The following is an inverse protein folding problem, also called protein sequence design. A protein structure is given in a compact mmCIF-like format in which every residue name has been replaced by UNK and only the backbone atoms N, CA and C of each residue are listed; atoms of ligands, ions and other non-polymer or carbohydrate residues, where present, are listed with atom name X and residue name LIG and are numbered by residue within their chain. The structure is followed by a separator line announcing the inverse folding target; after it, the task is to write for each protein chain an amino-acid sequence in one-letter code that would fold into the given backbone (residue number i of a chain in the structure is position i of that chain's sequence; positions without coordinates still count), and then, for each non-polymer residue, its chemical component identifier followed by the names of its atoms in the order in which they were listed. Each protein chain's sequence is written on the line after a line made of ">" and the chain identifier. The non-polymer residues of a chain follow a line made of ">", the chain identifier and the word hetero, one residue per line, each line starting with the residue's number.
data_IF_663412638484
#
_entry.id   IF_663412638484
#
_cell.length_a   1.000
_cell.length_b   1.000
_cell.length_c   1.000
_cell.angle_alpha   90.00
_cell.angle_beta   90.00
_cell.angle_gamma   90.00
#
_symmetry.space_group_name_H-M   'P 1'
#
loop_
_entity.id
_entity.type
_entity.pdbx_description
1 polymer ?
#
# COMPACT_ATOMS: atom_id res chain seq x y z
N UNK A 1 6.53 -14.86 -5.25
CA UNK A 1 7.77 -16.26 -4.28
C UNK A 1 9.13 -15.16 -4.68
N UNK A 2 9.69 -14.50 -4.19
CA UNK A 2 10.46 -13.49 -3.42
C UNK A 2 12.27 -15.06 -3.65
N UNK A 3 12.24 -15.15 -4.95
CA UNK A 3 13.64 -15.39 -5.06
C UNK A 3 14.81 -14.46 -4.75
N UNK A 4 15.27 -14.68 -3.63
CA UNK A 4 16.89 -14.21 -3.04
C UNK A 4 17.70 -14.45 -3.97
N UNK A 5 18.43 -13.99 -4.05
CA UNK A 5 20.12 -13.74 -4.95
C UNK A 5 21.45 -14.03 -3.91
N UNK A 6 21.51 -15.17 -3.82
CA UNK A 6 22.49 -16.16 -3.03
C UNK A 6 23.60 -15.94 -4.40
N UNK A 7 25.08 -15.81 -3.95
CA UNK A 7 26.10 -15.98 -4.78
C UNK A 7 26.94 -17.55 -3.76
N UNK A 8 26.92 -18.47 -4.60
CA UNK A 8 27.76 -19.55 -4.01
C UNK A 8 28.79 -20.36 -5.25
N UNK A 9 29.64 -21.42 -4.85
CA UNK A 9 30.70 -21.75 -5.84
C UNK A 9 29.37 -22.69 -6.78
N UNK A 10 29.80 -22.34 -8.12
CA UNK A 10 29.15 -23.22 -8.88
C UNK A 10 29.22 -24.57 -9.36
N UNK A 11 28.28 -24.68 -8.91
CA UNK A 11 27.51 -26.26 -9.22
C UNK A 11 26.37 -26.74 -7.69
N UNK A 12 26.95 -25.97 -6.52
CA UNK A 12 26.13 -25.85 -4.84
C UNK A 12 24.55 -24.93 -5.49
N UNK A 13 23.86 -25.97 -4.27
CA UNK A 13 22.58 -24.86 -4.25
C UNK A 13 22.34 -23.87 -3.42
N UNK A 14 22.30 -22.28 -3.76
CA UNK A 14 22.08 -21.55 -2.78
C UNK A 14 21.29 -21.42 -1.58
N UNK A 15 21.65 -22.39 -0.98
CA UNK A 15 20.75 -22.59 0.70
C UNK A 15 21.20 -21.34 1.88
N UNK A 16 20.38 -20.87 1.53
CA UNK A 16 20.28 -19.87 2.91
C UNK A 16 19.49 -20.09 3.72
N UNK A 17 19.96 -20.40 4.82
CA UNK A 17 18.91 -20.93 6.20
C UNK A 17 18.70 -19.20 6.15
N UNK A 18 17.94 -18.50 6.04
CA UNK A 18 17.27 -16.91 5.78
C UNK A 18 16.52 -16.94 6.95
N UNK A 19 15.89 -15.91 7.73
CA UNK A 19 15.11 -15.76 8.85
C UNK A 19 13.62 -16.06 8.33
N UNK A 20 13.37 -16.37 7.04
CA UNK A 20 12.48 -16.08 6.04
C UNK A 20 11.12 -16.83 6.66
N UNK A 21 11.39 -17.66 7.37
CA UNK A 21 11.50 -19.15 8.61
C UNK A 21 10.14 -18.23 9.71
N UNK A 22 10.47 -16.83 9.79
CA UNK A 22 10.08 -16.37 11.40
C UNK A 22 9.01 -15.69 11.38
N UNK A 23 8.39 -15.64 9.87
CA UNK A 23 6.79 -15.14 9.81
C UNK A 23 6.13 -15.94 9.02
N UNK A 24 5.57 -16.67 9.39
CA UNK A 24 4.66 -17.96 9.18
C UNK A 24 3.70 -17.85 8.47
N UNK A 25 2.95 -16.21 8.99
CA UNK A 25 1.65 -15.81 8.40
C UNK A 25 1.96 -14.56 7.54
N UNK A 26 1.30 -15.14 6.42
CA UNK A 26 1.02 -14.09 4.79
C UNK A 26 0.89 -12.57 5.98
N UNK A 27 0.99 -11.23 6.07
CA UNK A 27 0.70 -10.20 6.42
C UNK A 27 0.32 -9.40 4.75
N UNK A 28 -0.98 -9.04 4.49
CA UNK A 28 -1.67 -8.17 4.07
C UNK A 28 -1.63 -6.67 3.96
N UNK A 29 -1.00 -5.64 3.30
CA UNK A 29 -1.05 -4.49 3.56
C UNK A 29 -1.94 -3.79 2.29
N UNK A 30 -2.92 -2.73 3.03
CA UNK A 30 -3.53 -2.26 1.90
C UNK A 30 -3.48 -0.46 2.50
N UNK A 31 -2.86 0.09 1.70
CA UNK A 31 -2.62 1.61 1.79
C UNK A 31 -3.31 2.48 0.88
N UNK A 32 -3.64 3.84 1.46
CA UNK A 32 -4.24 5.17 0.59
C UNK A 32 -3.61 6.09 0.93
N UNK A 33 -3.46 7.63 0.12
CA UNK A 33 -2.58 8.23 0.57
C UNK A 33 -3.36 9.24 -0.22
N UNK A 34 -3.13 10.75 0.37
CA UNK A 34 -3.61 11.57 -0.29
C UNK A 34 -2.63 12.96 -0.42
N UNK A 35 -2.52 13.11 -1.58
CA UNK A 35 -1.09 14.10 -2.28
C UNK A 35 -1.44 15.43 -2.00
N UNK A 36 -2.93 16.26 -0.90
CA UNK A 36 -2.74 17.12 -0.70
C UNK A 36 -1.43 17.98 0.51
N UNK A 37 -1.54 19.45 -0.06
CA UNK A 37 -0.24 20.48 0.33
C UNK A 37 -0.59 20.64 1.47
N UNK A 38 -1.44 20.58 2.53
CA UNK A 38 -1.88 21.51 3.71
C UNK A 38 -2.27 20.73 4.49
N UNK A 39 -2.70 19.20 4.21
CA UNK A 39 -2.89 18.08 5.12
C UNK A 39 -2.88 17.26 4.11
N UNK A 40 -1.51 15.98 4.47
CA UNK A 40 -1.54 14.93 3.56
C UNK A 40 -2.19 13.94 4.59
N UNK A 41 -3.16 12.99 4.15
CA UNK A 41 -3.79 12.16 4.78
C UNK A 41 -3.28 10.97 4.20
N UNK A 42 -3.39 9.86 5.50
CA UNK A 42 -2.91 8.65 5.11
C UNK A 42 -4.02 7.27 5.59
N UNK A 43 -4.00 6.22 4.49
CA UNK A 43 -4.33 5.50 5.24
C UNK A 43 -3.80 3.66 5.45
N UNK A 44 -3.85 3.45 6.24
CA UNK A 44 -3.44 2.03 6.06
C UNK A 44 -4.38 0.87 6.86
N UNK A 45 -4.16 -0.35 6.42
CA UNK A 45 -5.03 -1.38 7.03
C UNK A 45 -3.87 -2.54 6.92
N UNK A 46 -4.32 -3.35 7.89
CA UNK A 46 -3.43 -5.34 8.06
C UNK A 46 -3.92 -6.19 8.54
N UNK A 47 -3.69 -6.62 7.61
CA UNK A 47 -4.44 -8.59 8.45
C UNK A 47 -3.40 -9.77 8.34
N UNK A 48 -3.07 -10.87 8.86
CA UNK A 48 -2.70 -11.78 8.53
C UNK A 48 -3.94 -13.01 7.55
N UNK A 49 -3.71 -13.66 7.49
CA UNK A 49 -3.93 -15.05 6.25
C UNK A 49 -4.98 -14.59 5.21
N UNK A 50 -5.65 -14.65 5.25
CA UNK A 50 -6.69 -13.78 3.80
C UNK A 50 -6.24 -12.75 2.93
N UNK A 51 -6.12 -12.68 1.90
CA UNK A 51 -6.26 -11.37 0.84
C UNK A 51 -7.15 -10.54 0.82
N UNK A 52 -7.16 -9.21 0.03
CA UNK A 52 -7.98 -8.23 0.00
C UNK A 52 -9.57 -8.80 -0.40
N UNK A 53 -10.35 -9.07 0.35
CA UNK A 53 -11.53 -9.43 -0.04
C UNK A 53 -12.12 -8.07 -0.95
N UNK A 54 -13.25 -8.01 -1.51
CA UNK A 54 -14.12 -6.85 -2.28
C UNK A 54 -14.98 -6.08 -0.60
N UNK A 55 -15.33 -6.85 0.07
CA UNK A 55 -15.75 -6.49 1.08
C UNK A 55 -14.89 -5.28 2.13
N UNK A 56 -13.03 -5.66 2.16
CA UNK A 56 -12.54 -5.76 2.77
C UNK A 56 -12.14 -4.24 2.15
N UNK A 57 -11.76 -4.33 1.14
CA UNK A 57 -11.58 -3.04 0.22
C UNK A 57 -12.65 -1.58 0.40
N UNK A 58 -13.36 -2.37 0.21
CA UNK A 58 -15.14 -1.56 0.44
C UNK A 58 -15.28 -0.91 1.66
N UNK A 59 -14.91 -1.48 2.71
CA UNK A 59 -15.05 -0.54 4.10
C UNK A 59 -13.19 0.35 4.30
N UNK A 60 -12.38 -0.29 3.60
CA UNK A 60 -11.35 0.62 3.79
C UNK A 60 -11.61 1.87 2.80
N UNK A 61 -11.89 1.58 1.49
CA UNK A 61 -12.78 2.90 0.71
C UNK A 61 -13.54 3.52 1.27
N UNK A 62 -14.76 3.33 2.05
CA UNK A 62 -15.79 4.01 2.90
C UNK A 62 -15.10 4.89 3.67
N UNK A 63 -14.32 4.64 4.59
CA UNK A 63 -13.43 5.02 5.67
C UNK A 63 -12.82 5.97 5.26
N UNK A 64 -11.93 6.07 3.66
CA UNK A 64 -11.15 7.26 3.43
C UNK A 64 -12.03 8.31 2.94
N UNK A 65 -13.31 7.89 2.17
CA UNK A 65 -14.54 9.09 1.97
C UNK A 65 -14.95 9.51 3.16
N UNK A 66 -15.38 8.61 4.25
CA UNK A 66 -15.82 9.37 5.30
C UNK A 66 -14.49 10.51 6.54
N UNK A 67 -13.91 10.39 6.32
CA UNK A 67 -12.79 11.32 6.49
C UNK A 67 -12.51 12.11 5.40
N UNK A 68 -12.26 12.12 4.23
CA UNK A 68 -12.32 13.39 3.44
C UNK A 68 -13.88 13.93 3.32
N UNK A 69 -14.31 13.32 4.01
CA UNK A 69 -15.73 14.04 3.81
C UNK A 69 -15.49 15.05 5.13
N UNK A 70 -15.17 14.47 5.83
CA UNK A 70 -14.94 15.36 7.52
C UNK A 70 -13.79 16.55 7.36
N UNK A 71 -13.05 15.65 6.88
CA UNK A 71 -11.31 16.91 6.59
C UNK A 71 -11.44 18.29 5.62
N UNK A 72 -12.47 17.91 4.50
CA UNK A 72 -12.58 18.88 3.23
C UNK A 72 -14.12 18.66 2.72
N UNK A 73 -14.70 19.10 3.34
CA UNK A 73 -15.97 19.55 3.54
C UNK A 73 -16.17 20.45 1.97
N UNK A 74 -16.95 19.85 0.97
CA UNK A 74 -17.46 19.65 -0.25
C UNK A 74 -16.87 19.67 -1.43
N UNK A 75 -15.30 19.16 -1.35
CA UNK A 75 -14.38 19.01 -2.07
C UNK A 75 -14.37 17.57 -2.66
N UNK A 76 -14.31 17.38 -3.99
CA UNK A 76 -14.02 16.30 -4.82
C UNK A 76 -12.70 15.45 -5.11
N UNK A 77 -12.23 14.44 -4.97
CA UNK A 77 -10.82 13.93 -4.59
C UNK A 77 -11.22 12.91 -5.76
N UNK A 78 -10.34 12.65 -7.03
CA UNK A 78 -9.82 11.88 -8.04
C UNK A 78 -9.12 10.42 -7.25
N UNK A 79 -9.85 8.95 -7.23
CA UNK A 79 -9.23 7.75 -6.46
C UNK A 79 -8.39 7.45 -8.19
N UNK A 80 -7.42 7.03 -7.79
CA UNK A 80 -6.60 6.65 -8.71
C UNK A 80 -5.92 5.38 -8.56
N UNK A 81 -6.42 4.35 -8.85
CA UNK A 81 -6.22 2.80 -8.44
C UNK A 81 -5.49 2.38 -9.86
N UNK A 82 -5.15 1.11 -9.45
CA UNK A 82 -4.72 -0.70 -10.84
C UNK A 82 -5.99 -0.57 -11.18
N UNK A 83 -5.60 -2.15 -11.69
CA UNK A 83 -6.90 -2.60 -12.78
C UNK A 83 -7.21 -4.14 -11.79
N UNK A 84 -6.99 -4.44 -10.32
CA UNK A 84 -7.48 -4.98 -9.54
C UNK A 84 -8.97 -5.26 -9.88
N UNK A 85 -9.68 -6.26 -10.08
CA UNK A 85 -10.90 -6.62 -10.24
C UNK A 85 -11.67 -6.65 -8.58
N UNK A 86 -11.25 -5.90 -7.50
CA UNK A 86 -12.03 -5.75 -6.11
C UNK A 86 -12.18 -4.51 -6.46
N UNK A 87 -10.91 -3.67 -7.22
CA UNK A 87 -10.92 -1.73 -7.47
C UNK A 87 -12.05 -1.57 -8.39
N UNK A 88 -12.17 -2.51 -9.33
CA UNK A 88 -13.28 -2.44 -10.47
C UNK A 88 -15.00 -2.80 -9.84
N UNK A 89 -14.94 -3.13 -8.93
CA UNK A 89 -16.04 -3.85 -8.36
C UNK A 89 -17.30 -2.85 -8.26
N UNK A 90 -18.63 -3.08 -8.86
CA UNK A 90 -19.04 -1.98 -8.81
C UNK A 90 -19.73 -1.73 -7.22
N UNK A 91 -19.68 -1.93 -5.95
CA UNK A 91 -20.46 -1.79 -5.05
C UNK A 91 -18.78 -1.00 -4.60
N UNK A 92 -17.25 -0.91 -4.99
CA UNK A 92 -16.38 0.01 -4.58
C UNK A 92 -16.43 1.63 -5.39
N UNK A 93 -16.83 1.48 -6.89
CA UNK A 93 -17.32 2.45 -7.76
C UNK A 93 -18.71 3.23 -7.07
N UNK A 94 -19.57 2.67 -7.05
CA UNK A 94 -20.76 3.05 -7.01
C UNK A 94 -20.50 3.88 -5.29
N UNK A 95 -19.67 3.42 -4.23
CA UNK A 95 -19.59 4.04 -3.25
C UNK A 95 -18.75 5.93 -3.86
N UNK A 96 -17.55 5.44 -4.21
CA UNK A 96 -16.32 6.86 -4.29
C UNK A 96 -17.52 7.65 -5.33
N UNK A 97 -18.79 7.19 -6.22
CA UNK A 97 -19.27 8.19 -7.26
C UNK A 97 -20.31 8.80 -6.48
N UNK A 98 -21.13 8.29 -5.64
CA UNK A 98 -22.01 8.63 -4.54
C UNK A 98 -21.70 9.27 -3.59
N UNK A 99 -20.46 9.31 -3.10
CA UNK A 99 -20.00 10.26 -2.65
C UNK A 99 -19.63 11.45 -3.32
N UNK A 100 -19.17 11.88 -4.37
CA UNK A 100 -18.73 13.01 -5.21
C UNK A 100 -17.53 13.29 -5.80
N UNK A 101 -16.91 12.28 -5.37
CA UNK A 101 -15.48 11.85 -5.81
C UNK A 101 -15.60 10.86 -7.54
N UNK A 102 -14.42 10.94 -8.08
CA UNK A 102 -14.16 10.34 -9.41
C UNK A 102 -13.10 9.23 -9.46
N UNK A 103 -12.94 8.55 -9.86
CA UNK A 103 -12.28 7.42 -10.07
C UNK A 103 -11.55 7.28 -11.71
N UNK A 104 -10.32 7.09 -11.66
CA UNK A 104 -9.07 6.78 -12.72
C UNK A 104 -8.18 5.95 -12.49
N UNK A 105 -8.82 4.17 -13.40
CA UNK A 105 -7.74 3.54 -13.22
C UNK A 105 -6.00 3.72 -13.99
N UNK A 106 -5.23 3.36 -13.47
CA UNK A 106 -3.69 3.29 -14.11
C UNK A 106 -3.47 2.22 -15.69
N UNK A 107 -2.83 2.59 -16.45
CA UNK A 107 -2.75 1.89 -17.13
C UNK A 107 -2.48 0.31 -16.98
N UNK A 108 -2.85 -0.92 -17.44
CA UNK A 108 -2.59 -2.26 -17.10
C UNK A 108 -1.02 -2.16 -17.07
N UNK A 109 -0.48 -3.17 -16.38
CA UNK A 109 1.11 -3.43 -16.30
C UNK A 109 2.01 -2.80 -16.52
N UNK A 110 1.74 -0.46 -16.44
CA UNK A 110 2.43 0.29 -16.10
C UNK A 110 2.34 0.69 -14.63
N UNK A 111 3.52 0.33 -13.66
CA UNK A 111 3.43 0.16 -12.09
C UNK A 111 4.06 1.71 -11.77
N UNK A 112 4.67 1.97 -12.53
CA UNK A 112 5.56 3.33 -12.48
C UNK A 112 4.55 4.71 -12.30
N UNK A 113 3.62 4.55 -13.33
CA UNK A 113 2.54 5.59 -12.98
C UNK A 113 2.05 5.77 -11.31
N UNK A 114 2.44 5.03 -10.43
CA UNK A 114 1.44 5.01 -9.16
C UNK A 114 2.31 5.67 -8.28
N UNK A 115 2.20 6.77 -7.45
CA UNK A 115 3.03 7.40 -6.23
C UNK A 115 3.15 6.45 -5.19
N UNK A 116 1.32 5.60 -5.23
CA UNK A 116 1.97 4.61 -4.03
C UNK A 116 2.99 3.54 -4.21
N UNK A 117 2.91 3.07 -5.48
CA UNK A 117 4.52 2.29 -5.29
C UNK A 117 5.74 2.96 -4.89
N UNK A 118 5.97 3.92 -5.63
CA UNK A 118 7.49 4.69 -4.72
C UNK A 118 7.33 4.27 -3.35
N UNK A 119 5.72 4.80 -2.51
CA UNK A 119 5.72 4.61 -1.45
C UNK A 119 5.92 3.30 -0.88
N UNK A 120 5.42 2.35 -1.47
CA UNK A 120 6.19 0.90 -0.75
C UNK A 120 7.24 0.29 -1.38
N UNK A 121 7.92 0.88 -1.76
CA UNK A 121 9.62 1.04 -2.09
C UNK A 121 10.34 1.41 -1.30
N UNK A 122 10.08 2.42 -0.77
CA UNK A 122 10.58 3.69 0.32
C UNK A 122 9.96 2.68 1.67
N UNK A 123 8.97 2.41 1.96
CA UNK A 123 8.63 0.97 3.17
C UNK A 123 9.30 -0.34 2.97
N UNK A 124 9.83 -0.33 1.83
CA UNK A 124 10.49 -1.77 1.80
C UNK A 124 12.02 -1.48 2.24
N UNK A 125 12.41 -0.93 1.49
CA UNK A 125 13.60 -0.11 1.56
C UNK A 125 14.44 0.02 3.09
N UNK A 126 13.11 1.20 4.43
CA UNK A 126 13.18 1.20 5.37
C UNK A 126 13.16 -0.10 6.46
N UNK A 127 12.07 -1.06 5.92
CA UNK A 127 11.86 -2.81 6.78
C UNK A 127 13.33 -3.23 6.57
N UNK A 128 13.68 -3.33 5.49
CA UNK A 128 14.94 -3.85 5.25
C UNK A 128 15.79 -3.50 6.05
N UNK A 129 16.24 -2.37 6.61
CA UNK A 129 17.12 -2.08 7.65
C UNK A 129 16.88 -2.49 9.23
N UNK A 130 15.69 -2.60 9.08
CA UNK A 130 14.93 -3.65 10.87
C UNK A 130 14.80 -4.97 10.57
N UNK A 131 15.11 -5.49 9.32
CA UNK A 131 14.80 -6.85 8.99
C UNK A 131 15.22 -8.41 9.99
N UNK A 132 16.65 -7.72 10.73
CA UNK A 132 17.08 -9.03 11.62
C UNK A 132 16.34 -8.74 12.96
N UNK A 133 15.62 -7.88 13.20
CA UNK A 133 14.74 -7.48 14.69
C UNK A 133 13.69 -7.77 14.63
N UNK A 134 12.61 -8.03 13.20
CA UNK A 134 11.51 -8.70 13.47
C UNK A 134 11.69 -10.41 13.16
N UNK A 135 10.84 -10.44 14.44
CA UNK A 135 10.79 -12.15 14.68
C UNK A 135 9.56 -13.12 14.37
N UNK A 136 8.58 -11.96 14.53
CA UNK A 136 6.98 -11.90 14.47
C UNK A 136 6.41 -11.41 13.64
N UNK A 137 5.02 -11.80 12.92
CA UNK A 137 3.90 -10.95 11.84
C UNK A 137 3.76 -9.81 12.96
N UNK A 138 3.43 -9.86 14.14
CA UNK A 138 3.31 -8.57 14.78
C UNK A 138 3.96 -7.34 15.05
N UNK A 139 5.30 -7.87 15.03
CA UNK A 139 6.41 -7.16 15.02
C UNK A 139 6.33 -6.30 13.61
N UNK A 140 6.38 -7.35 12.82
CA UNK A 140 6.12 -6.92 11.58
C UNK A 140 5.00 -5.87 11.19
N UNK A 141 3.74 -6.54 11.77
CA UNK A 141 2.55 -5.24 11.54
C UNK A 141 3.02 -3.52 12.14
N UNK A 142 3.57 -3.83 13.41
CA UNK A 142 3.61 -2.76 14.09
C UNK A 142 4.58 -2.36 13.44
N UNK A 143 5.91 -2.52 12.91
CA UNK A 143 6.76 -2.00 12.39
C UNK A 143 6.98 -1.06 10.90
N UNK A 144 5.57 -1.79 9.96
CA UNK A 144 5.11 -1.41 9.04
C UNK A 144 4.23 -0.17 9.01
N UNK A 145 3.28 0.05 10.44
CA UNK A 145 2.59 1.04 10.85
C UNK A 145 3.38 2.14 11.14
N UNK A 146 4.49 1.37 11.60
CA UNK A 146 5.44 2.91 11.82
C UNK A 146 5.92 3.55 11.14
N UNK A 147 6.77 2.90 9.93
CA UNK A 147 7.19 3.34 9.13
C UNK A 147 6.54 4.42 8.34
N UNK A 148 5.51 3.63 7.49
CA UNK A 148 4.27 4.61 7.24
C UNK A 148 3.90 5.94 7.02
N UNK A 149 3.64 5.86 9.54
CA UNK A 149 3.62 7.41 9.75
C UNK A 149 4.69 7.95 9.78
N UNK A 150 5.98 7.25 9.76
CA UNK A 150 7.12 8.36 10.25
C UNK A 150 7.34 9.36 7.99
N UNK A 151 6.29 8.67 7.23
CA UNK A 151 6.87 8.97 5.90
C UNK A 151 6.31 10.44 6.24
N UNK A 152 6.97 11.96 5.50
CA UNK A 152 6.78 13.30 6.13
C UNK A 152 6.12 13.69 4.97
N UNK A 153 5.46 13.50 3.90
CA UNK A 153 5.05 14.06 3.23
C UNK A 153 4.60 12.98 2.13
N UNK A 154 3.83 13.26 1.15
CA UNK A 154 3.50 12.36 -0.18
C UNK A 154 3.74 13.07 -1.19
N UNK A 155 3.41 14.62 -1.36
CA UNK A 155 3.51 15.23 -1.84
C UNK A 155 5.12 14.77 -3.13
N UNK A 156 6.28 15.02 -2.90
CA UNK A 156 7.50 14.63 -4.01
C UNK A 156 6.81 13.17 -5.17
N UNK A 157 6.03 12.42 -4.60
CA UNK A 157 5.69 10.80 -5.11
C UNK A 157 4.64 11.03 -5.68
N UNK A 158 3.78 11.85 -5.48
CA UNK A 158 2.74 12.29 -6.59
C UNK A 158 3.69 13.28 -7.84
N UNK A 159 4.24 14.19 -7.34
CA UNK A 159 5.11 15.18 -8.08
C UNK A 159 6.08 14.46 -9.31
N UNK A 160 6.65 12.95 -8.81
CA UNK A 160 7.51 12.23 -9.48
C UNK A 160 7.19 11.30 -10.21
N UNK A 161 5.18 11.13 -10.30
CA UNK A 161 4.56 10.51 -11.38
C UNK A 161 3.73 11.51 -12.25
N UNK A 162 3.83 13.14 -12.21
CA UNK A 162 3.25 14.10 -12.80
C UNK A 162 1.31 13.82 -12.27
N UNK A 163 1.63 13.75 -11.04
CA UNK A 163 -0.24 14.20 -11.04
C UNK A 163 -0.11 15.26 -9.74
N UNK A 164 0.35 15.87 -9.74
CA UNK A 164 0.54 17.59 -8.94
C UNK A 164 0.99 18.25 -10.14
#
# INVERSE_FOLDING_TARGET
>A
SNRGFGKTIRGDRCDEEGAYDKCSEKLTVLCGICGDRHNPMRWIETWTGEGTTIIKYYRFISRICDELALNYPGRSFCFTMDNLNSHKHPLVLNEIINRGHKCVFRAPYWAVDGAIEYIFNTMHTMLMMHYNELSTTNELDNKINQIFGMIPSFRPYFNHVGML
#
